data_IF_793062240304
#
_entry.id   IF_793062240304
#
_cell.length_a   1.000
_cell.length_b   1.000
_cell.length_c   1.000
_cell.angle_alpha   90.00
_cell.angle_beta   90.00
_cell.angle_gamma   90.00
#
_symmetry.space_group_name_H-M   'P 1'
#
loop_
_entity.id
_entity.type
_entity.pdbx_description
1 polymer ?
#
# COMPACT_ATOMS: atom_id res chain seq x y z
N UNK A 1 15.07 18.74 -14.75
CA UNK A 1 14.91 19.26 -13.45
C UNK A 1 15.30 18.67 -12.76
N UNK A 2 15.87 19.26 -11.51
CA UNK A 2 16.45 18.77 -10.69
C UNK A 2 15.55 17.73 -9.21
N UNK A 3 16.34 16.69 -8.90
CA UNK A 3 15.16 15.96 -7.30
C UNK A 3 15.33 17.17 -6.67
N UNK A 4 15.45 17.85 -6.58
CA UNK A 4 14.93 19.40 -5.18
C UNK A 4 14.22 19.89 -5.98
N UNK A 5 13.93 20.16 -7.42
CA UNK A 5 13.16 20.94 -7.71
C UNK A 5 11.17 19.74 -7.84
N UNK A 6 11.71 18.72 -8.05
CA UNK A 6 10.79 18.19 -7.81
C UNK A 6 9.61 17.99 -6.81
N UNK A 7 10.63 17.45 -5.82
CA UNK A 7 10.16 17.69 -4.11
C UNK A 7 10.23 19.09 -3.76
N UNK A 8 10.51 19.95 -3.96
CA UNK A 8 9.50 21.46 -3.52
C UNK A 8 8.13 21.88 -4.47
N UNK A 9 8.31 20.93 -5.75
CA UNK A 9 7.41 20.89 -6.30
C UNK A 9 5.94 19.95 -5.43
N UNK A 10 6.49 18.96 -5.70
CA UNK A 10 5.24 18.07 -4.61
C UNK A 10 4.89 18.16 -3.34
N UNK A 11 5.50 19.15 -3.23
CA UNK A 11 5.73 19.96 -1.59
C UNK A 11 4.57 20.94 -1.56
N UNK A 12 4.73 21.74 -2.68
CA UNK A 12 3.65 22.69 -2.69
C UNK A 12 2.37 22.60 -3.10
N UNK A 13 2.01 21.95 -3.93
CA UNK A 13 0.74 21.27 -4.49
C UNK A 13 0.36 20.14 -3.38
N UNK A 14 1.05 19.84 -2.32
CA UNK A 14 0.26 19.17 -1.61
C UNK A 14 0.32 19.76 -0.71
N UNK A 15 0.33 20.80 0.19
CA UNK A 15 0.08 21.64 1.10
C UNK A 15 -1.06 22.87 0.63
N UNK A 16 -1.95 22.51 -0.58
CA UNK A 16 -3.21 23.16 -1.06
C UNK A 16 -4.32 22.15 -0.37
N UNK A 17 -3.84 20.99 0.21
CA UNK A 17 -5.10 19.60 0.48
C UNK A 17 -4.60 19.07 1.93
N UNK A 18 -3.70 19.05 2.29
CA UNK A 18 -2.77 18.56 3.58
C UNK A 18 -2.47 19.63 4.64
N UNK A 19 -3.28 20.05 5.64
CA UNK A 19 -3.16 21.33 6.37
C UNK A 19 -2.69 20.05 7.55
N UNK A 20 -1.66 20.50 8.55
CA UNK A 20 -1.11 19.96 9.62
C UNK A 20 -0.55 18.73 9.54
N UNK A 21 -0.05 18.29 8.53
CA UNK A 21 0.68 16.54 8.51
C UNK A 21 1.52 17.26 7.28
N UNK A 22 2.35 17.97 7.25
CA UNK A 22 3.03 18.43 6.54
C UNK A 22 4.45 17.59 6.48
N UNK A 23 5.07 17.61 7.42
CA UNK A 23 6.44 17.09 7.76
C UNK A 23 6.35 15.30 7.96
N UNK A 24 4.84 14.76 7.78
CA UNK A 24 4.79 13.32 7.89
C UNK A 24 4.78 13.33 6.21
N UNK A 25 4.19 14.49 5.58
CA UNK A 25 3.85 13.68 3.78
C UNK A 25 5.26 14.13 3.59
N UNK A 26 6.25 15.03 4.23
CA UNK A 26 7.42 15.24 3.50
C UNK A 26 8.44 13.63 3.56
N UNK A 27 7.79 13.01 4.81
CA UNK A 27 8.95 12.16 5.00
C UNK A 27 8.38 10.72 3.90
N UNK A 28 7.24 10.63 4.05
CA UNK A 28 6.56 9.98 2.92
C UNK A 28 7.10 10.25 1.21
N UNK A 29 7.29 11.37 0.76
CA UNK A 29 7.91 11.23 -0.24
C UNK A 29 9.29 11.27 0.29
N UNK A 30 10.06 11.81 0.68
CA UNK A 30 11.81 11.13 1.40
C UNK A 30 11.33 9.21 0.91
N UNK A 31 10.85 8.50 1.40
CA UNK A 31 10.42 7.19 1.39
C UNK A 31 10.11 6.57 0.31
N UNK A 32 9.29 7.63 -0.51
CA UNK A 32 8.62 7.06 -1.98
C UNK A 32 10.28 7.42 -2.94
N UNK A 33 10.78 8.16 -3.04
CA UNK A 33 12.06 8.77 -3.62
C UNK A 33 13.49 7.73 -3.00
N UNK A 34 13.25 7.01 -2.26
CA UNK A 34 14.34 6.07 -1.90
C UNK A 34 13.73 4.79 -2.14
N UNK A 35 13.05 4.47 -2.64
CA UNK A 35 11.82 3.29 -2.87
C UNK A 35 11.62 2.45 -1.57
N UNK A 36 11.14 3.08 -0.33
CA UNK A 36 11.05 2.58 0.74
C UNK A 36 9.33 2.32 0.69
N UNK A 37 8.99 1.75 2.06
CA UNK A 37 7.74 2.37 2.14
C UNK A 37 7.06 2.59 3.57
N UNK A 38 6.12 3.26 3.92
CA UNK A 38 6.02 3.40 5.32
C UNK A 38 4.70 2.69 6.24
N UNK A 39 5.28 2.95 7.45
CA UNK A 39 4.16 2.51 8.29
C UNK A 39 3.68 3.80 9.10
N UNK A 40 1.99 4.19 9.00
CA UNK A 40 2.04 5.06 9.48
C UNK A 40 0.68 4.65 10.91
N UNK A 41 1.45 5.34 12.12
CA UNK A 41 1.07 4.81 13.55
C UNK A 41 -0.43 5.95 13.64
N UNK A 42 -0.96 5.58 14.42
CA UNK A 42 -1.86 6.88 14.90
C UNK A 42 -3.41 6.04 15.25
N UNK A 43 -4.31 7.32 15.67
CA UNK A 43 -5.87 7.34 15.57
C UNK A 43 -6.57 7.25 14.27
N UNK A 44 -7.57 6.73 13.93
CA UNK A 44 -7.99 7.00 12.77
C UNK A 44 -8.55 8.51 12.70
N UNK A 45 -9.19 9.06 11.27
CA UNK A 45 -8.99 10.32 10.77
C UNK A 45 -7.73 11.44 11.08
N UNK A 46 -6.77 10.42 10.66
CA UNK A 46 -5.59 11.40 10.72
C UNK A 46 -5.02 12.05 9.37
N UNK A 47 -6.06 11.95 8.03
CA UNK A 47 -5.55 12.18 6.79
C UNK A 47 -4.73 11.41 6.31
N UNK A 48 -4.32 10.43 7.02
CA UNK A 48 -3.46 8.68 6.18
C UNK A 48 -4.04 8.27 5.07
N UNK A 49 -5.40 8.45 4.72
CA UNK A 49 -5.79 7.95 3.52
C UNK A 49 -5.79 9.49 2.68
N UNK A 50 -5.79 10.40 2.76
CA UNK A 50 -5.41 11.99 2.31
C UNK A 50 -4.03 12.09 1.60
N UNK A 51 -3.27 11.81 2.35
CA UNK A 51 -1.65 11.60 2.42
C UNK A 51 -1.28 10.62 1.00
N UNK A 52 -2.02 9.53 1.09
CA UNK A 52 -1.44 8.41 -0.06
C UNK A 52 -2.30 8.47 -1.68
N UNK A 53 -3.74 9.12 -1.38
CA UNK A 53 -4.34 9.52 -2.52
C UNK A 53 -3.01 10.70 -3.13
N UNK A 54 -3.42 11.65 -2.28
CA UNK A 54 -2.35 12.96 -2.46
C UNK A 54 -1.30 13.07 -3.28
N UNK A 55 -0.43 11.82 -2.72
CA UNK A 55 1.00 11.28 -3.18
C UNK A 55 0.91 10.72 -4.83
N UNK A 56 -0.07 9.59 -4.76
CA UNK A 56 -0.42 8.86 -6.39
C UNK A 56 -1.02 10.05 -7.24
N UNK A 57 -1.74 10.71 -6.52
CA UNK A 57 -2.38 11.75 -7.96
C UNK A 57 -1.24 12.70 -8.11
N UNK A 58 -0.24 13.36 -7.46
CA UNK A 58 0.42 14.36 -7.53
C UNK A 58 1.84 13.65 -8.88
N UNK A 59 1.83 12.32 -8.69
CA UNK A 59 3.06 11.64 -9.55
C UNK A 59 2.24 10.86 -10.84
N UNK A 60 0.74 10.98 -10.86
CA UNK A 60 0.19 10.33 -12.24
C UNK A 60 0.00 8.50 -11.54
N UNK A 61 0.21 8.34 -10.14
CA UNK A 61 0.71 7.02 -10.14
C UNK A 61 -0.98 6.01 -9.71
N UNK A 62 -1.03 5.00 -9.99
CA UNK A 62 -2.02 3.75 -10.21
C UNK A 62 -2.24 3.97 -8.33
N UNK A 63 -3.26 3.94 -7.66
CA UNK A 63 -4.00 4.01 -6.43
C UNK A 63 -4.59 2.28 -5.92
N UNK A 64 -4.57 1.73 -5.15
CA UNK A 64 -4.57 1.11 -4.69
C UNK A 64 -5.19 0.96 -3.30
N UNK A 65 -6.19 0.18 -2.34
CA UNK A 65 -6.76 0.70 -1.40
C UNK A 65 -6.67 -0.94 -0.83
N UNK A 66 -6.12 -1.49 0.59
CA UNK A 66 -7.15 -2.86 1.23
C UNK A 66 -7.30 -2.33 2.39
N UNK A 67 -8.42 -2.78 2.60
CA UNK A 67 -8.99 -2.58 4.40
C UNK A 67 -8.50 -4.19 4.73
N UNK A 68 -7.54 -3.69 6.01
CA UNK A 68 -7.15 -5.26 6.71
C UNK A 68 -7.73 -5.46 7.50
N UNK A 69 -8.49 -6.89 7.22
CA UNK A 69 -9.69 -7.74 8.28
C UNK A 69 -8.93 -8.92 8.52
N UNK A 70 -10.09 -9.28 9.94
CA UNK A 70 -10.11 -10.68 10.62
C UNK A 70 -9.72 -12.08 9.84
N UNK A 71 -10.50 -11.85 8.49
CA UNK A 71 -10.95 -12.29 8.00
C UNK A 71 -10.34 -11.95 6.14
N UNK A 72 -9.33 -11.20 6.13
CA UNK A 72 -9.20 -11.03 4.80
C UNK A 72 -8.17 -12.12 4.45
N UNK A 73 -7.65 -12.60 3.07
CA UNK A 73 -6.93 -13.98 2.78
C UNK A 73 -6.09 -13.54 2.19
N UNK A 74 -4.73 -14.16 1.91
CA UNK A 74 -3.71 -13.22 0.62
C UNK A 74 -3.85 -13.47 -0.54
N UNK A 75 -5.20 -14.05 -0.90
CA UNK A 75 -5.47 -14.10 -2.14
C UNK A 75 -6.79 -12.89 -2.62
N UNK A 76 -6.84 -12.47 -1.58
CA UNK A 76 -7.52 -11.24 -1.78
C UNK A 76 -6.61 -9.38 -1.76
N UNK A 77 -5.39 -10.17 -1.47
CA UNK A 77 -4.08 -8.88 -1.53
C UNK A 77 -3.47 -9.16 -2.50
N UNK A 78 -3.08 -10.53 -2.97
CA UNK A 78 -1.96 -10.57 -3.94
C UNK A 78 -2.96 -11.02 -5.56
N UNK A 79 -4.14 -11.36 -5.63
CA UNK A 79 -5.06 -12.17 -6.28
C UNK A 79 -4.98 -13.33 -6.45
N UNK A 80 -5.87 -14.08 -7.67
CA UNK A 80 -6.40 -15.77 -7.50
C UNK A 80 -6.61 -15.65 -9.12
N UNK A 81 -6.29 -17.12 -9.53
CA UNK A 81 -7.41 -17.60 -10.60
C UNK A 81 -8.33 -17.92 -10.41
N UNK A 82 -9.12 -17.08 -11.52
CA UNK A 82 -10.81 -17.35 -11.56
C UNK A 82 -10.91 -17.98 -12.88
N UNK A 83 -11.72 -19.01 -12.48
CA UNK A 83 -12.00 -19.72 -13.82
C UNK A 83 -13.33 -18.85 -14.66
N UNK A 84 -13.23 -18.31 -15.88
CA UNK A 84 -14.31 -17.71 -17.08
C UNK A 84 -15.23 -18.59 -17.46
N UNK A 85 -16.22 -18.77 -16.64
CA UNK A 85 -17.27 -20.29 -17.71
C UNK A 85 -17.61 -20.06 -19.06
N UNK A 86 -17.77 -18.52 -19.68
CA UNK A 86 -18.10 -18.15 -21.17
C UNK A 86 -16.78 -18.58 -21.81
N UNK A 87 -15.87 -18.68 -21.62
CA UNK A 87 -14.76 -18.72 -22.08
C UNK A 87 -13.90 -19.96 -21.99
N UNK A 88 -14.45 -20.75 -20.86
CA UNK A 88 -13.84 -22.37 -20.65
C UNK A 88 -12.47 -21.85 -20.00
N UNK A 89 -11.61 -20.75 -19.53
CA UNK A 89 -9.96 -20.66 -19.10
C UNK A 89 -9.71 -20.33 -17.83
N UNK A 90 -9.22 -20.33 -16.86
CA UNK A 90 -8.63 -19.14 -16.36
C UNK A 90 -7.95 -18.20 -16.68
N UNK A 91 -7.92 -17.10 -15.81
CA UNK A 91 -7.54 -15.92 -15.78
C UNK A 91 -8.00 -14.99 -14.36
N UNK A 92 -6.58 -14.46 -14.61
CA UNK A 92 -5.58 -14.18 -13.49
C UNK A 92 -6.61 -12.60 -12.84
N UNK A 93 -7.08 -13.02 -11.92
CA UNK A 93 -7.85 -11.40 -11.23
C UNK A 93 -6.98 -11.27 -10.62
N UNK A 94 -6.18 -9.91 -10.61
CA UNK A 94 -4.92 -8.98 -9.84
C UNK A 94 -5.70 -8.66 -8.52
N UNK A 95 -5.37 -8.63 -7.59
CA UNK A 95 -5.04 -8.48 -6.16
C UNK A 95 -4.58 -6.44 -6.55
N UNK A 96 -5.85 -6.20 -5.28
CA UNK A 96 -5.18 -4.16 -4.86
C UNK A 96 -4.12 -4.14 -5.19
N UNK A 97 -2.94 -4.81 -4.55
CA UNK A 97 -1.31 -4.74 -4.68
C UNK A 97 -0.92 -4.17 -6.02
N UNK A 98 -1.51 -4.90 -7.22
CA UNK A 98 -1.43 -4.54 -9.01
C UNK A 98 -1.41 -3.23 -9.04
N UNK A 99 -0.63 -1.97 -8.26
CA UNK A 99 -0.89 -0.66 -8.46
C UNK A 99 0.39 0.08 -7.93
N UNK A 100 0.66 1.48 -7.90
CA UNK A 100 2.05 2.31 -7.76
C UNK A 100 2.25 2.33 -6.21
N UNK A 101 0.89 3.01 -5.82
CA UNK A 101 0.45 3.72 -4.63
C UNK A 101 -0.22 2.34 -3.99
N UNK A 102 0.07 1.47 -2.99
CA UNK A 102 -0.91 0.67 -2.32
C UNK A 102 -1.44 1.38 -0.68
N UNK A 103 -2.35 2.18 -0.26
CA UNK A 103 -2.75 1.79 1.24
C UNK A 103 -2.90 0.71 1.83
N UNK A 104 -2.06 -0.05 2.93
CA UNK A 104 -2.76 -0.92 3.45
C UNK A 104 -3.38 -0.61 4.65
N UNK A 105 -4.46 -0.22 5.06
CA UNK A 105 -5.52 0.21 6.06
C UNK A 105 -5.56 -0.98 7.14
N UNK A 106 -5.29 -0.20 8.61
CA UNK A 106 -5.19 -1.36 9.84
C UNK A 106 -4.36 -2.75 9.52
N UNK A 107 -3.57 -2.71 8.92
CA UNK A 107 -2.42 -3.92 8.64
C UNK A 107 -2.69 -4.89 10.26
N UNK A 108 -2.34 -4.50 11.20
CA UNK A 108 -2.71 -5.39 12.55
C UNK A 108 -4.24 -5.79 12.32
N UNK A 109 -4.90 -5.76 11.73
CA UNK A 109 -5.96 -6.52 12.18
C UNK A 109 -6.55 -7.90 11.31
N UNK A 110 -5.77 -8.03 10.18
CA UNK A 110 -5.28 -9.48 9.51
C UNK A 110 -4.63 -10.42 10.31
N UNK A 111 -4.90 -11.81 9.59
CA UNK A 111 -3.70 -12.56 10.17
C UNK A 111 -2.45 -12.80 9.57
N UNK A 112 -1.50 -13.18 10.80
CA UNK A 112 0.05 -12.85 10.15
C UNK A 112 -0.24 -13.51 8.49
N UNK A 113 -0.30 -14.48 8.41
CA UNK A 113 -0.42 -15.03 6.93
C UNK A 113 -0.36 -13.98 6.03
N UNK A 114 -1.55 -13.24 5.86
CA UNK A 114 -1.82 -12.37 5.06
C UNK A 114 -1.00 -11.09 5.23
N UNK A 115 -0.88 -10.74 6.05
CA UNK A 115 0.72 -9.48 6.32
C UNK A 115 1.89 -10.71 6.02
N UNK A 116 2.34 -11.80 5.86
CA UNK A 116 3.42 -11.88 5.36
C UNK A 116 3.61 -11.82 3.75
N UNK A 117 1.92 -12.20 3.03
CA UNK A 117 1.81 -11.76 1.52
C UNK A 117 2.35 -10.34 1.08
N UNK A 118 1.99 -9.55 1.78
CA UNK A 118 2.21 -8.15 1.60
C UNK A 118 3.54 -8.00 1.27
N UNK A 119 4.42 -8.31 2.85
CA UNK A 119 5.37 -7.80 3.35
C UNK A 119 6.46 -8.86 2.07
N UNK A 120 6.23 -9.83 1.53
CA UNK A 120 7.08 -10.41 0.84
C UNK A 120 6.67 -9.79 -0.58
N UNK A 121 5.53 -9.39 -1.35
CA UNK A 121 5.26 -8.62 -2.23
C UNK A 121 5.74 -7.08 -2.15
N UNK A 122 6.28 -6.50 -0.65
CA UNK A 122 7.25 -5.11 -0.40
C UNK A 122 8.69 -5.66 -0.59
N UNK A 123 9.25 -6.70 -0.22
CA UNK A 123 10.21 -7.55 -0.72
C UNK A 123 10.64 -7.51 -1.80
N UNK A 124 10.47 -8.72 -2.16
CA UNK A 124 10.04 -8.98 -3.44
C UNK A 124 10.29 -8.17 -5.02
N UNK A 125 9.29 -7.42 -4.98
CA UNK A 125 8.59 -6.83 -5.84
C UNK A 125 7.92 -7.36 -6.98
N UNK A 126 7.24 -8.51 -6.44
CA UNK A 126 6.80 -9.47 -7.47
C UNK A 126 5.55 -9.94 -6.59
N UNK A 127 4.54 -11.43 -6.97
CA UNK A 127 4.39 -11.76 -6.37
C UNK A 127 4.13 -13.61 -7.38
N UNK A 128 4.07 -14.76 -6.66
CA UNK A 128 3.41 -15.52 -7.19
C UNK A 128 2.39 -16.26 -6.96
N UNK A 129 1.23 -16.47 -8.21
CA UNK A 129 0.28 -17.10 -7.90
C UNK A 129 -0.08 -18.32 -8.82
N UNK A 130 -0.05 -19.46 -8.07
CA UNK A 130 -0.52 -20.53 -8.69
C UNK A 130 0.76 -21.02 -9.39
N UNK A 131 1.94 -20.86 -8.55
CA UNK A 131 3.27 -20.91 -9.45
C UNK A 131 4.14 -20.25 -10.57
N UNK A 132 3.11 -19.20 -11.00
CA UNK A 132 3.38 -18.21 -11.66
C UNK A 132 3.72 -16.80 -11.29
N UNK A 133 5.30 -15.69 -11.60
CA UNK A 133 5.51 -15.11 -11.21
C UNK A 133 4.90 -13.77 -11.62
N UNK A 134 4.46 -12.42 -11.08
CA UNK A 134 4.23 -11.75 -11.49
C UNK A 134 4.53 -10.33 -10.75
N UNK A 135 5.24 -9.80 -11.58
CA UNK A 135 5.65 -8.25 -11.18
C UNK A 135 4.93 -6.76 -10.82
N UNK A 136 5.01 -6.54 -10.25
CA UNK A 136 4.27 -5.22 -9.62
C UNK A 136 4.08 -4.05 -10.26
N UNK A 137 4.20 -2.80 -10.18
CA UNK A 137 4.35 -1.84 -11.16
C UNK A 137 5.36 -1.09 -10.62
N UNK A 138 6.15 -0.56 -11.25
CA UNK A 138 7.54 0.17 -11.09
C UNK A 138 7.35 1.86 -11.54
N UNK A 139 7.09 3.01 -10.12
CA UNK A 139 7.14 2.82 -8.83
C UNK A 139 6.27 1.90 -8.04
N UNK A 140 6.37 1.37 -6.90
CA UNK A 140 5.58 0.60 -6.16
C UNK A 140 5.80 0.38 -4.75
N UNK A 141 4.72 1.46 -3.97
CA UNK A 141 5.04 2.12 -2.35
C UNK A 141 4.26 1.25 -1.16
N UNK A 142 4.11 1.21 -0.82
CA UNK A 142 3.03 0.65 0.50
C UNK A 142 3.27 1.38 1.49
N UNK A 143 1.95 1.80 1.90
CA UNK A 143 1.63 2.71 2.83
C UNK A 143 0.73 1.95 3.94
N UNK A 144 1.19 1.33 4.78
CA UNK A 144 0.26 0.88 5.60
C UNK A 144 0.15 1.95 6.93
N UNK A 145 -1.24 1.41 7.23
CA UNK A 145 -1.36 2.23 8.58
C UNK A 145 -1.66 1.27 9.73
N UNK A 146 -1.34 1.32 10.94
CA UNK A 146 -1.98 0.26 11.83
C UNK A 146 -2.43 1.62 13.39
N UNK A 147 -3.12 1.22 14.15
CA UNK A 147 -3.92 1.87 15.34
C UNK A 147 -3.52 1.12 16.55
N UNK A 148 -2.13 2.07 17.40
CA UNK A 148 -1.55 1.28 18.61
C UNK A 148 -2.25 1.02 19.52
N UNK A 149 -3.49 1.37 19.62
CA UNK A 149 -4.75 1.84 20.99
C UNK A 149 -5.62 -0.05 20.87
N UNK A 150 -5.72 -0.24 19.77
CA UNK A 150 -6.18 -1.23 19.31
C UNK A 150 -6.08 -3.08 19.63
N UNK A 151 -6.19 -3.60 20.95
CA UNK A 151 -5.69 -4.75 21.32
C UNK A 151 -6.40 -5.93 21.53
N UNK A 152 -7.86 -5.84 20.80
CA UNK A 152 -8.59 -6.65 20.27
C UNK A 152 -8.90 -7.39 18.85
N UNK A 153 -8.91 -8.08 18.66
CA UNK A 153 -8.76 -8.92 17.69
C UNK A 153 -7.73 -8.41 16.11
N UNK A 154 -6.23 -7.93 17.20
CA UNK A 154 -5.30 -7.45 16.42
C UNK A 154 -3.79 -8.60 16.31
N UNK A 155 -3.31 -8.88 15.40
CA UNK A 155 -2.36 -9.51 15.34
C UNK A 155 -0.97 -8.49 14.97
N UNK A 156 -0.15 -8.25 16.03
CA UNK A 156 0.95 -7.17 15.97
C UNK A 156 2.23 -7.70 14.78
N UNK A 157 2.49 -6.94 13.96
CA UNK A 157 3.89 -6.86 12.98
C UNK A 157 4.86 -7.79 14.04
N UNK A 158 5.88 -8.86 13.33
CA UNK A 158 6.30 -9.85 13.81
C UNK A 158 8.14 -8.12 13.55
N UNK A 159 8.46 -8.81 14.77
CA UNK A 159 9.58 -7.38 15.15
C UNK A 159 10.56 -8.21 14.15
N UNK A 160 11.44 -7.78 13.75
CA UNK A 160 12.48 -7.42 13.02
C UNK A 160 14.16 -7.73 13.54
#
# INVERSE_FOLDING_TARGET
MSLSTLFQQIKTEAAKVIVGQEEVFEQIVIAFFSGGHVLLEGVPGTAKTLMAKTLAQLIDARFGRIQFTADLMPSDVIGTQVFDINRGQFYLKQGPIFTNIALADEINRAPAKTQSALLEAMEERQVTIDGERHVLSDPFMVLATQNPIEYEGTYPLPEA
#
